data_IF_003532605467
#
_entry.id   IF_003532605467
#
_cell.length_a   1.000
_cell.length_b   1.000
_cell.length_c   1.000
_cell.angle_alpha   90.00
_cell.angle_beta   90.00
_cell.angle_gamma   90.00
#
_symmetry.space_group_name_H-M   'P 1'
#
loop_
_entity.id
_entity.type
_entity.pdbx_description
1 polymer ?
#
# COMPACT_ATOMS: atom_id res chain seq x y z
N UNK A 1 7.51 4.51 4.32
CA UNK A 1 6.77 5.08 4.72
C UNK A 1 6.83 6.71 4.75
N UNK A 2 6.30 7.53 4.77
CA UNK A 2 6.87 9.28 5.33
C UNK A 2 6.00 10.01 6.27
N UNK A 3 6.87 10.16 7.20
CA UNK A 3 6.01 11.02 8.04
C UNK A 3 5.60 11.49 8.10
N UNK A 4 4.17 12.01 8.51
CA UNK A 4 3.83 13.50 8.40
C UNK A 4 4.16 14.43 9.02
N UNK A 5 4.96 15.57 8.04
CA UNK A 5 5.54 16.55 9.33
C UNK A 5 4.99 16.96 10.11
N UNK A 6 5.71 17.44 11.43
CA UNK A 6 5.41 17.78 12.50
C UNK A 6 4.64 16.87 13.51
N UNK A 7 4.53 15.38 13.19
CA UNK A 7 4.03 13.92 13.96
C UNK A 7 4.87 13.32 14.73
N UNK A 8 5.01 13.03 15.71
CA UNK A 8 5.97 12.37 16.05
C UNK A 8 5.51 10.89 16.14
N UNK A 9 6.68 10.23 15.64
CA UNK A 9 6.12 8.56 15.91
C UNK A 9 5.75 8.00 16.92
N UNK A 10 4.76 7.51 16.63
CA UNK A 10 4.13 6.74 17.88
C UNK A 10 3.83 5.48 17.51
N UNK A 11 4.05 4.67 18.90
CA UNK A 11 4.45 2.63 18.44
C UNK A 11 2.65 2.77 19.19
N UNK A 12 1.43 2.29 18.60
CA UNK A 12 0.35 1.97 19.00
C UNK A 12 0.44 0.50 19.48
N UNK A 13 0.82 -0.42 18.81
CA UNK A 13 0.89 -1.85 19.04
C UNK A 13 2.39 -2.22 18.97
N UNK A 14 2.56 -3.38 19.45
CA UNK A 14 4.08 -4.40 19.20
C UNK A 14 3.08 -5.47 19.36
N UNK A 15 3.63 -6.59 18.19
CA UNK A 15 3.17 -7.87 17.94
C UNK A 15 4.28 -9.21 17.91
N UNK A 16 4.50 -9.59 18.91
CA UNK A 16 5.52 -10.80 18.12
C UNK A 16 5.16 -11.79 17.11
N UNK A 17 5.53 -11.80 16.27
CA UNK A 17 5.29 -12.69 15.28
C UNK A 17 6.80 -13.53 15.36
N UNK A 18 6.12 -15.21 14.63
CA UNK A 18 7.04 -16.55 14.96
C UNK A 18 7.32 -16.32 13.11
N UNK A 19 6.99 -15.70 12.09
CA UNK A 19 7.39 -16.20 10.72
C UNK A 19 6.42 -16.44 10.08
N UNK A 20 4.90 -16.76 11.19
CA UNK A 20 3.84 -17.88 10.55
C UNK A 20 2.54 -16.35 10.40
N UNK A 21 2.46 -15.38 10.49
CA UNK A 21 1.17 -14.71 11.11
C UNK A 21 0.24 -14.77 9.59
N UNK A 22 -0.50 -14.44 9.34
CA UNK A 22 -1.10 -15.09 8.31
C UNK A 22 -2.30 -13.41 8.19
N UNK A 23 -2.55 -13.69 6.47
CA UNK A 23 -3.00 -11.95 6.78
C UNK A 23 -4.23 -11.99 7.27
N UNK A 24 -5.50 -13.16 7.65
CA UNK A 24 -6.21 -12.30 7.97
C UNK A 24 -5.93 -12.12 9.52
N UNK A 25 -4.68 -12.36 10.15
CA UNK A 25 -5.04 -12.49 11.83
C UNK A 25 -4.23 -10.91 11.98
N UNK A 26 -3.44 -10.14 10.89
CA UNK A 26 -2.91 -9.27 10.30
C UNK A 26 -4.29 -8.47 10.26
N UNK A 27 -4.97 -8.71 9.95
CA UNK A 27 -6.04 -7.76 8.73
C UNK A 27 -7.03 -7.63 9.97
N UNK A 28 -7.22 -8.99 11.50
CA UNK A 28 -8.39 -8.22 12.26
C UNK A 28 -7.66 -7.23 13.34
N UNK A 29 -6.02 -7.19 13.46
CA UNK A 29 -5.49 -6.32 14.12
C UNK A 29 -5.65 -5.19 14.08
N UNK A 30 -5.65 -4.76 12.31
CA UNK A 30 -6.48 -3.37 11.70
C UNK A 30 -7.33 -3.16 11.88
N UNK A 31 -8.24 -3.93 11.83
CA UNK A 31 -9.63 -3.58 11.96
C UNK A 31 -10.07 -3.57 13.54
N UNK A 32 -9.30 -4.14 14.20
CA UNK A 32 -9.66 -3.28 15.93
C UNK A 32 -8.98 -2.40 16.34
N UNK A 33 -8.06 -1.88 15.43
CA UNK A 33 -7.56 -0.43 15.07
C UNK A 33 -8.36 0.89 14.81
N UNK A 34 -8.74 0.02 13.59
CA UNK A 34 -9.94 1.14 12.81
C UNK A 34 -11.04 1.20 13.35
N UNK A 35 -11.71 0.18 13.96
CA UNK A 35 -13.04 -0.09 14.51
C UNK A 35 -13.39 0.19 16.24
N UNK A 36 -12.39 -0.15 16.71
CA UNK A 36 -12.53 0.36 18.06
C UNK A 36 -11.85 0.90 18.81
N UNK A 37 -10.02 0.83 18.21
CA UNK A 37 -9.19 1.82 19.64
C UNK A 37 -9.46 3.21 18.47
N UNK A 38 -9.28 3.61 17.36
CA UNK A 38 -9.29 5.13 16.65
C UNK A 38 -10.84 5.52 16.98
N UNK A 39 -11.81 5.40 16.60
CA UNK A 39 -13.03 5.66 17.12
C UNK A 39 -12.85 6.50 18.75
N UNK A 40 -12.78 5.24 19.64
CA UNK A 40 -12.50 5.53 21.06
C UNK A 40 -11.69 6.89 21.26
N UNK A 41 -10.50 6.79 20.93
CA UNK A 41 -9.33 7.82 21.22
C UNK A 41 -9.41 8.93 19.98
N UNK A 42 -10.90 9.04 19.34
CA UNK A 42 -10.40 10.12 18.31
C UNK A 42 -9.65 10.44 17.53
N UNK A 43 -9.03 9.06 16.96
CA UNK A 43 -7.75 9.35 16.68
C UNK A 43 -8.41 9.14 14.76
N UNK A 44 -7.86 9.93 13.84
CA UNK A 44 -8.26 10.02 11.99
C UNK A 44 -6.87 9.75 11.86
N UNK A 45 -7.62 8.31 11.18
CA UNK A 45 -6.10 7.81 10.15
C UNK A 45 -6.47 7.83 8.65
N UNK A 46 -5.31 8.81 8.15
CA UNK A 46 -5.68 8.90 6.99
C UNK A 46 -5.72 8.22 5.71
N UNK A 47 -4.33 7.00 6.21
CA UNK A 47 -3.77 6.38 5.67
C UNK A 47 -2.64 4.85 6.31
N UNK A 48 -3.25 4.04 5.41
CA UNK A 48 -2.28 2.41 5.80
C UNK A 48 -0.91 2.43 5.14
N UNK A 49 -0.02 2.29 5.66
CA UNK A 49 1.10 1.76 4.66
C UNK A 49 1.81 0.74 4.58
N UNK A 50 2.22 -0.22 3.87
CA UNK A 50 2.81 -1.54 3.84
C UNK A 50 4.33 -1.41 3.22
N UNK A 51 5.11 -2.44 3.03
CA UNK A 51 6.14 -2.38 2.39
C UNK A 51 6.68 -3.59 1.15
N UNK A 52 5.11 -3.39 0.62
CA UNK A 52 4.78 -4.80 -0.33
C UNK A 52 5.25 -5.86 -0.40
N UNK A 53 4.85 -6.63 0.85
CA UNK A 53 5.37 -8.08 1.13
C UNK A 53 3.55 -8.97 0.58
N UNK A 54 3.76 -9.68 0.22
CA UNK A 54 2.22 -10.66 -0.46
C UNK A 54 1.47 -10.46 0.52
N UNK A 55 1.58 -10.82 1.56
CA UNK A 55 0.67 -11.14 3.20
C UNK A 55 -0.14 -9.76 3.25
N UNK A 56 1.01 -8.54 3.34
CA UNK A 56 0.91 -7.19 3.75
C UNK A 56 0.02 -6.60 2.87
N UNK A 57 0.27 -7.17 1.36
CA UNK A 57 -0.89 -6.36 0.32
C UNK A 57 -1.94 -6.94 0.43
N UNK A 58 -2.31 -8.47 0.42
CA UNK A 58 -3.24 -8.94 0.99
C UNK A 58 -4.63 -8.68 2.40
N UNK A 59 -3.63 -8.03 3.20
CA UNK A 59 -4.12 -7.30 4.36
C UNK A 59 -4.84 -5.92 4.26
N UNK A 60 -4.13 -5.24 3.41
CA UNK A 60 -4.66 -3.79 2.40
C UNK A 60 -6.15 -4.56 1.74
N UNK A 61 -6.31 -5.12 0.76
CA UNK A 61 -7.00 -5.64 0.22
C UNK A 61 -8.58 -5.94 0.96
N UNK A 62 -7.84 -6.55 2.16
CA UNK A 62 -8.97 -6.81 3.31
C UNK A 62 -9.52 -5.97 3.91
N UNK A 63 -8.37 -5.06 3.93
CA UNK A 63 -9.21 -3.47 4.65
C UNK A 63 -9.91 -3.18 3.74
N UNK A 64 -9.79 -2.57 2.47
CA UNK A 64 -10.58 -1.86 1.37
C UNK A 64 -11.60 -2.72 1.08
N UNK A 65 -11.95 -4.03 0.99
CA UNK A 65 -12.95 -4.62 1.20
C UNK A 65 -14.41 -4.68 1.96
N UNK A 66 -13.40 -3.77 3.36
CA UNK A 66 -14.64 -3.68 4.30
C UNK A 66 -15.94 -2.87 3.76
N UNK A 67 -17.47 -3.61 4.23
CA UNK A 67 -18.36 -2.69 3.77
C UNK A 67 -18.72 -1.16 4.75
N UNK A 68 -19.04 -0.48 4.05
CA UNK A 68 -19.19 1.12 4.16
C UNK A 68 -20.03 1.09 3.20
N UNK A 69 -21.24 2.66 3.95
CA UNK A 69 -21.70 3.17 3.27
C UNK A 69 -21.44 4.34 2.29
N UNK A 70 -20.27 4.68 2.80
CA UNK A 70 -18.98 5.49 2.09
C UNK A 70 -17.79 5.54 1.48
N UNK A 71 -17.23 6.04 -0.09
CA UNK A 71 -16.66 5.67 -0.27
C UNK A 71 -16.10 7.11 -1.02
N UNK A 72 -14.71 7.53 -0.82
CA UNK A 72 -13.93 8.56 -1.60
C UNK A 72 -13.69 7.92 -3.25
N UNK A 73 -14.04 8.98 -4.21
CA UNK A 73 -13.60 8.13 -5.88
C UNK A 73 -12.89 9.48 -6.02
N UNK A 74 -11.58 9.14 -6.58
CA UNK A 74 -10.88 10.32 -7.73
C UNK A 74 -10.85 9.16 -9.03
N UNK A 75 -11.56 10.13 -10.02
CA UNK A 75 -11.58 9.10 -11.22
C UNK A 75 -10.67 9.84 -12.00
N UNK A 76 -8.98 9.21 -12.68
CA UNK A 76 -8.64 10.30 -13.40
C UNK A 76 -8.68 9.50 -15.70
N UNK A 77 -9.79 10.60 -15.97
CA UNK A 77 -10.01 9.84 -17.23
C UNK A 77 -8.93 10.10 -18.13
N UNK A 78 -8.07 10.51 -18.04
CA UNK A 78 -6.75 10.20 -19.07
C UNK A 78 -5.41 8.89 -19.35
N UNK A 79 -6.27 8.29 -18.09
CA UNK A 79 -5.14 6.44 -18.09
C UNK A 79 -6.82 5.90 -17.84
N UNK A 80 -7.85 6.02 -17.49
CA UNK A 80 -8.87 5.34 -17.35
C UNK A 80 -8.52 4.83 -15.54
N UNK A 81 -8.41 5.21 -15.04
CA UNK A 81 -8.18 4.89 -13.38
C UNK A 81 -8.41 5.09 -12.59
N UNK A 82 -9.74 4.54 -11.60
CA UNK A 82 -10.68 5.13 -10.81
C UNK A 82 -10.09 4.40 -9.13
N UNK A 83 -9.18 5.67 -8.64
CA UNK A 83 -8.70 5.48 -7.21
C UNK A 83 -10.11 5.76 -6.56
N UNK A 84 -10.14 4.75 -5.56
CA UNK A 84 -11.74 4.42 -4.60
C UNK A 84 -10.70 4.23 -3.25
N UNK A 85 -11.23 4.81 -2.13
CA UNK A 85 -11.00 4.72 -0.29
C UNK A 85 -12.11 4.65 -0.15
N UNK A 86 -12.17 3.53 1.30
CA UNK A 86 -13.42 3.70 2.16
C UNK A 86 -13.25 4.61 3.40
N UNK A 87 -14.31 5.51 2.70
CA UNK A 87 -14.42 6.22 4.58
C UNK A 87 -14.90 5.78 5.80
N UNK A 88 -14.20 5.45 7.08
CA UNK A 88 -15.14 4.75 8.04
C UNK A 88 -15.47 5.94 9.26
N UNK A 89 -16.97 5.74 9.37
CA UNK A 89 -17.28 6.32 10.78
C UNK A 89 -16.45 7.21 11.86
N UNK A 90 -16.36 8.40 11.58
CA UNK A 90 -15.67 8.63 13.22
C UNK A 90 -14.10 8.48 12.88
N UNK A 91 -13.50 7.45 11.85
CA UNK A 91 -11.87 7.91 11.61
C UNK A 91 -11.58 8.96 10.29
N UNK A 92 -12.58 8.76 9.42
CA UNK A 92 -12.53 9.36 7.83
C UNK A 92 -12.01 8.68 6.94
N UNK A 93 -11.36 8.73 5.93
CA UNK A 93 -10.84 8.34 4.60
C UNK A 93 -9.77 7.16 4.92
N UNK A 94 -9.94 5.97 4.49
CA UNK A 94 -8.60 5.44 4.46
C UNK A 94 -7.82 4.74 3.33
N UNK A 95 -6.92 5.54 3.05
CA UNK A 95 -5.89 5.55 2.09
C UNK A 95 -4.85 4.11 2.32
N UNK A 96 -5.19 3.34 1.20
CA UNK A 96 -4.24 2.34 1.17
C UNK A 96 -2.77 3.24 0.21
N UNK A 97 -1.54 3.23 0.84
CA UNK A 97 -0.52 3.32 0.36
C UNK A 97 0.73 1.92 0.24
N UNK A 98 1.15 1.55 -1.02
CA UNK A 98 2.72 1.09 -0.86
C UNK A 98 4.34 2.18 -0.68
N UNK A 99 5.03 1.51 -0.34
CA UNK A 99 5.99 2.21 -0.14
C UNK A 99 7.05 2.65 -1.64
N UNK A 100 7.43 3.42 -1.82
CA UNK A 100 7.14 4.20 -2.87
C UNK A 100 9.22 3.10 -3.23
N UNK A 101 10.12 3.30 -2.14
CA UNK A 101 11.41 2.76 -2.27
C UNK A 101 11.64 1.20 -2.72
N UNK A 102 10.23 0.65 -2.11
CA UNK A 102 10.20 -1.20 -2.39
C UNK A 102 9.85 -1.30 -3.64
N UNK A 103 8.79 -0.81 -4.11
CA UNK A 103 8.30 -0.75 -5.23
C UNK A 103 10.00 -0.42 -6.31
N UNK A 104 10.21 0.72 -6.16
CA UNK A 104 11.34 1.08 -7.23
C UNK A 104 12.56 -0.30 -7.24
N UNK A 105 13.13 -0.55 -5.83
CA UNK A 105 13.46 -1.42 -5.64
C UNK A 105 13.19 -3.44 -6.58
N UNK A 106 12.19 -3.37 -6.10
CA UNK A 106 11.33 -4.44 -7.24
C UNK A 106 11.27 -4.48 -8.52
N UNK A 107 11.25 -3.04 -9.11
CA UNK A 107 11.26 -2.79 -10.46
C UNK A 107 12.79 -2.89 -11.31
N UNK A 108 13.64 -2.37 -10.52
CA UNK A 108 15.43 -2.59 -10.76
C UNK A 108 15.74 -3.94 -10.90
N UNK A 109 14.75 -4.72 -9.43
CA UNK A 109 15.44 -6.33 -9.69
C UNK A 109 15.00 -7.10 -10.63
N UNK A 110 13.75 -7.11 -11.07
CA UNK A 110 13.04 -7.64 -11.90
C UNK A 110 13.70 -7.48 -13.19
N UNK A 111 14.02 -6.18 -13.42
CA UNK A 111 14.53 -5.84 -14.72
C UNK A 111 15.88 -6.49 -14.86
N UNK A 112 16.56 -6.23 -14.01
CA UNK A 112 18.38 -6.59 -13.76
C UNK A 112 18.64 -8.00 -13.79
N UNK A 113 17.48 -8.82 -13.00
CA UNK A 113 17.83 -10.19 -12.98
C UNK A 113 17.39 -11.05 -13.60
N UNK A 114 17.01 -11.85 -13.88
CA UNK A 114 16.87 -12.89 -14.70
C UNK A 114 15.47 -12.97 -15.80
N UNK A 115 14.86 -12.24 -14.56
CA UNK A 115 13.25 -12.18 -15.28
C UNK A 115 13.53 -11.39 -16.63
N UNK A 116 14.33 -9.91 -17.00
CA UNK A 116 15.02 -9.05 -17.91
C UNK A 116 13.16 -8.37 -18.47
N UNK A 117 12.27 -8.48 -17.87
CA UNK A 117 11.23 -8.00 -18.34
C UNK A 117 10.34 -7.78 -17.49
N UNK A 118 9.51 -6.35 -16.87
CA UNK A 118 8.38 -6.04 -16.17
C UNK A 118 7.20 -5.35 -17.30
N UNK A 119 6.29 -6.19 -16.53
CA UNK A 119 5.17 -5.51 -17.14
C UNK A 119 4.42 -4.80 -15.86
N UNK A 120 3.89 -4.00 -17.02
CA UNK A 120 2.85 -2.54 -16.12
C UNK A 120 1.58 -2.30 -16.95
N UNK A 121 0.61 -3.30 -16.78
CA UNK A 121 -0.86 -2.89 -17.25
C UNK A 121 -0.61 -3.78 -18.64
N UNK A 122 -0.45 -3.02 -19.45
CA UNK A 122 -0.79 -3.20 -21.31
C UNK A 122 0.75 -2.35 -21.82
N UNK A 123 1.75 -1.81 -20.52
CA UNK A 123 2.97 -1.87 -21.12
C UNK A 123 4.18 -2.34 -20.34
N UNK A 124 5.19 -3.13 -21.36
CA UNK A 124 6.20 -3.50 -20.80
C UNK A 124 7.50 -2.61 -20.98
N UNK A 125 8.24 -3.35 -20.33
CA UNK A 125 9.79 -2.73 -19.84
C UNK A 125 10.87 -3.85 -20.23
N UNK A 126 11.75 -3.83 -20.83
CA UNK A 126 12.96 -4.50 -20.93
C UNK A 126 14.32 -4.06 -19.98
N UNK A 127 14.60 -5.54 -20.25
CA UNK A 127 16.46 -5.12 -19.95
C UNK A 127 16.80 -4.60 -21.03
N UNK A 128 16.60 -4.46 -22.66
CA UNK A 128 16.97 -3.86 -23.47
C UNK A 128 17.32 -2.44 -23.67
N UNK A 129 16.06 -1.87 -22.95
CA UNK A 129 16.11 -0.57 -23.21
C UNK A 129 17.33 0.60 -22.18
N UNK A 130 17.93 -0.15 -21.56
CA UNK A 130 18.92 -0.24 -20.64
C UNK A 130 20.02 -0.11 -21.28
N UNK A 131 19.64 -1.02 -22.10
CA UNK A 131 21.51 -1.06 -22.72
C UNK A 131 21.47 0.12 -23.91
N UNK A 132 20.08 0.45 -24.99
CA UNK A 132 20.23 1.33 -25.89
C UNK A 132 20.58 2.92 -25.34
N UNK A 133 20.83 3.24 -23.69
CA UNK A 133 21.38 4.50 -23.30
C UNK A 133 22.81 4.27 -22.97
N UNK A 134 23.24 3.05 -23.19
CA UNK A 134 24.97 3.39 -23.32
C UNK A 134 25.83 3.37 -24.68
N UNK A 135 25.19 3.29 -25.57
CA UNK A 135 25.74 3.74 -26.64
C UNK A 135 25.68 5.07 -27.23
N UNK A 136 25.28 6.08 -26.92
CA UNK A 136 24.95 7.15 -27.26
C UNK A 136 25.46 8.30 -26.66
N UNK A 137 26.66 7.88 -25.63
CA UNK A 137 27.72 8.80 -24.79
C UNK A 137 29.13 8.73 -25.48
#
# INVERSE_FOLDING_TARGET
>A
MVPLPKFLPVVIALILNNGSDRAVAIADLHRKLLMDIAPQLNLHILSISSDGALVEFQVQIMIQSMATNERLQLIDTRFDIIFSCLILPSVGPVVRIQDPKHSKKTCQNVIMSGARVLSLGRSMAYFEHFLMNVWTL
#
